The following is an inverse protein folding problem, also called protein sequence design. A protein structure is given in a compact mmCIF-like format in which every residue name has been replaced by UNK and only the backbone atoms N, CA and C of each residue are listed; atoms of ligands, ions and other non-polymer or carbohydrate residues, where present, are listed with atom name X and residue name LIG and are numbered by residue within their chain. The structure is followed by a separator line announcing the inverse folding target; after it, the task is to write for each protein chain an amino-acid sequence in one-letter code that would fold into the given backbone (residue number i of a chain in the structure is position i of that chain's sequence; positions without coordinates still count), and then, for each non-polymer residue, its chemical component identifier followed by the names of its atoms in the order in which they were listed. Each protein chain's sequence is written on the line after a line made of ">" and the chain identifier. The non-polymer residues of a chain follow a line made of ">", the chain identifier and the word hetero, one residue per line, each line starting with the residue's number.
data_IF_333053524638
#
_entry.id   IF_333053524638
#
_cell.length_a   1.000
_cell.length_b   1.000
_cell.length_c   1.000
_cell.angle_alpha   90.00
_cell.angle_beta   90.00
_cell.angle_gamma   90.00
#
_symmetry.space_group_name_H-M   'P 1'
#
loop_
_entity.id
_entity.type
_entity.pdbx_description
1 polymer ?
#
# COMPACT_ATOMS: atom_id res chain seq x y z
N UNK A 1 43.87 31.91 24.49
CA UNK A 1 43.13 31.25 25.83
C UNK A 1 42.08 32.14 25.94
N UNK A 2 40.79 30.87 25.42
CA UNK A 2 39.53 31.10 26.60
C UNK A 2 38.85 29.91 26.90
N UNK A 3 38.35 30.23 27.86
CA UNK A 3 37.76 29.09 29.49
C UNK A 3 37.12 27.72 28.56
N UNK A 4 37.42 26.90 28.87
CA UNK A 4 35.93 25.98 28.95
C UNK A 4 35.79 25.41 30.36
N UNK A 5 34.09 26.03 29.91
CA UNK A 5 33.30 25.39 30.90
C UNK A 5 32.51 24.14 31.27
N UNK A 6 32.78 23.44 32.27
CA UNK A 6 32.76 21.72 32.30
C UNK A 6 31.23 22.11 32.82
N UNK A 7 30.10 21.38 32.14
CA UNK A 7 28.73 21.07 32.19
C UNK A 7 28.85 19.72 32.91
N UNK A 8 28.56 19.31 34.10
CA UNK A 8 28.59 18.03 34.48
C UNK A 8 27.52 17.06 34.08
N UNK A 9 27.53 16.10 33.98
CA UNK A 9 26.41 15.16 33.79
C UNK A 9 25.42 14.54 35.18
N UNK A 10 23.99 14.87 35.06
CA UNK A 10 23.06 14.51 36.18
C UNK A 10 22.57 13.20 35.39
N UNK A 11 23.22 12.18 36.18
CA UNK A 11 22.48 10.91 35.68
C UNK A 11 20.81 11.09 36.71
N UNK A 12 20.08 10.66 35.84
CA UNK A 12 18.80 11.32 36.57
C UNK A 12 18.22 8.97 36.50
N UNK A 13 17.85 8.15 37.06
CA UNK A 13 18.14 7.45 37.68
C UNK A 13 16.41 6.73 37.46
N UNK A 14 15.99 7.07 36.35
CA UNK A 14 14.49 6.69 36.15
C UNK A 14 14.27 5.09 36.95
N UNK A 15 13.58 4.87 37.78
CA UNK A 15 12.82 3.98 38.64
C UNK A 15 11.78 3.15 37.69
N UNK A 16 11.78 2.23 37.57
CA UNK A 16 10.67 0.93 36.52
C UNK A 16 9.91 0.63 37.76
N UNK A 17 8.21 1.78 37.70
CA UNK A 17 7.71 1.53 38.62
C UNK A 17 6.70 0.00 37.78
N UNK A 18 7.03 -1.27 38.56
CA UNK A 18 6.08 -2.47 37.96
C UNK A 18 4.52 -1.98 38.90
N UNK A 19 3.20 -1.96 37.88
CA UNK A 19 2.18 -2.08 38.67
C UNK A 19 1.71 -3.29 38.08
N UNK A 20 1.29 -4.62 38.85
CA UNK A 20 0.38 -5.71 39.05
C UNK A 20 -0.85 -4.91 39.45
N UNK A 21 -2.01 -4.63 38.29
CA UNK A 21 -3.16 -4.73 39.04
C UNK A 21 -4.33 -5.42 38.38
N UNK A 22 -4.99 -6.16 38.84
CA UNK A 22 -6.30 -6.59 38.72
C UNK A 22 -6.54 -7.89 37.40
N UNK A 23 -6.08 -9.47 38.02
CA UNK A 23 -7.19 -10.32 37.69
C UNK A 23 -8.66 -9.83 38.23
N UNK A 24 -9.87 -10.19 37.19
CA UNK A 24 -10.84 -11.39 37.75
C UNK A 24 -12.27 -10.43 37.30
N UNK A 25 -13.36 -10.99 36.53
CA UNK A 25 -14.51 -11.55 36.70
C UNK A 25 -14.74 -11.76 35.05
N UNK A 26 -15.54 -13.02 34.43
CA UNK A 26 -16.33 -13.65 34.89
C UNK A 26 -17.87 -13.81 34.49
N UNK A 27 -18.46 -14.00 33.74
CA UNK A 27 -19.83 -14.33 33.12
C UNK A 27 -20.01 -14.64 31.64
N UNK A 28 -19.79 -15.64 30.93
CA UNK A 28 -21.17 -16.55 31.03
C UNK A 28 -22.55 -15.77 30.21
N UNK A 29 -22.66 -15.87 29.21
CA UNK A 29 -23.89 -15.85 28.59
C UNK A 29 -23.68 -16.49 27.28
N UNK A 30 -24.74 -17.62 27.11
CA UNK A 30 -25.18 -17.96 26.28
C UNK A 30 -24.53 -18.62 24.49
N UNK A 31 -23.89 -19.94 25.19
CA UNK A 31 -24.55 -20.83 24.15
C UNK A 31 -25.81 -21.16 24.15
N UNK A 32 -26.35 -22.00 23.54
CA UNK A 32 -27.50 -22.17 23.28
C UNK A 32 -29.00 -21.50 22.08
N UNK A 33 -29.39 -22.16 21.21
CA UNK A 33 -30.05 -21.83 19.97
C UNK A 33 -29.35 -21.20 18.75
N UNK A 34 -29.09 -22.26 17.61
CA UNK A 34 -29.88 -22.44 16.41
C UNK A 34 -29.29 -23.43 15.76
N UNK A 35 -28.97 -25.01 15.96
CA UNK A 35 -28.76 -26.00 15.09
C UNK A 35 -29.98 -26.72 14.98
N UNK A 36 -31.10 -25.81 13.67
CA UNK A 36 -31.89 -26.29 12.72
C UNK A 36 -32.17 -26.09 11.64
N UNK A 37 -31.86 -25.74 10.11
CA UNK A 37 -32.87 -25.98 9.32
C UNK A 37 -31.85 -26.26 7.98
N UNK A 38 -31.63 -27.74 8.02
CA UNK A 38 -32.30 -28.77 7.69
C UNK A 38 -33.09 -28.59 6.18
N UNK A 39 -32.71 -29.13 5.23
CA UNK A 39 -33.09 -29.35 3.92
C UNK A 39 -34.09 -28.46 2.80
N UNK A 40 -33.84 -28.49 2.03
CA UNK A 40 -34.62 -28.08 0.49
C UNK A 40 -33.42 -28.25 -0.83
N UNK A 41 -33.01 -29.42 -0.90
CA UNK A 41 -33.83 -29.45 -2.37
C UNK A 41 -33.15 -29.02 -3.60
N UNK A 42 -33.08 -29.63 -4.74
CA UNK A 42 -33.17 -31.14 -5.61
C UNK A 42 -32.52 -30.68 -6.79
N UNK A 43 -31.79 -31.43 -7.58
CA UNK A 43 -31.87 -31.62 -9.34
C UNK A 43 -31.58 -30.31 -9.98
N UNK A 44 -30.92 -30.54 -11.12
CA UNK A 44 -30.43 -29.41 -12.13
C UNK A 44 -29.54 -30.21 -13.28
N UNK A 45 -29.12 -31.91 -13.16
CA UNK A 45 -29.03 -32.30 -14.34
C UNK A 45 -30.01 -31.89 -15.74
N UNK A 46 -29.37 -31.26 -16.99
CA UNK A 46 -29.91 -31.01 -18.21
C UNK A 46 -28.97 -31.62 -19.34
N UNK A 47 -28.66 -32.96 -19.17
CA UNK A 47 -27.93 -33.64 -20.29
C UNK A 47 -28.56 -32.92 -21.49
N UNK A 48 -27.90 -32.49 -22.29
CA UNK A 48 -29.16 -32.63 -23.75
C UNK A 48 -28.18 -32.32 -25.14
N UNK A 49 -27.93 -33.67 -26.30
CA UNK A 49 -27.63 -33.06 -27.55
C UNK A 49 -25.85 -32.76 -27.82
N UNK A 50 -25.37 -33.92 -28.04
CA UNK A 50 -24.91 -33.99 -28.82
C UNK A 50 -25.58 -33.43 -30.20
N UNK A 51 -24.91 -31.77 -31.21
CA UNK A 51 -25.09 -31.78 -31.90
C UNK A 51 -24.01 -31.65 -33.64
N UNK A 52 -23.63 -32.78 -34.03
CA UNK A 52 -22.84 -33.04 -34.95
C UNK A 52 -23.22 -32.29 -36.04
N UNK A 53 -22.83 -31.29 -36.31
CA UNK A 53 -22.87 -30.68 -37.92
C UNK A 53 -21.81 -30.04 -38.64
N UNK A 54 -21.02 -30.78 -38.76
CA UNK A 54 -19.95 -30.42 -40.00
C UNK A 54 -20.63 -29.10 -40.68
N UNK A 55 -20.16 -27.80 -40.21
CA UNK A 55 -19.94 -26.44 -40.85
C UNK A 55 -18.99 -26.55 -41.20
N UNK A 56 -17.96 -26.67 -42.52
CA UNK A 56 -16.96 -26.36 -43.06
C UNK A 56 -17.55 -25.14 -43.33
N UNK A 57 -17.45 -23.46 -43.01
CA UNK A 57 -17.24 -22.63 -42.75
C UNK A 57 -16.61 -22.21 -42.92
N UNK A 58 -15.51 -21.70 -43.99
CA UNK A 58 -14.89 -20.74 -44.26
C UNK A 58 -14.86 -19.13 -43.04
N UNK A 59 -14.29 -19.57 -42.40
CA UNK A 59 -14.06 -18.73 -41.06
C UNK A 59 -12.89 -18.08 -41.44
N UNK A 60 -12.18 -17.50 -42.01
CA UNK A 60 -11.04 -16.61 -42.62
C UNK A 60 -10.57 -16.67 -40.65
N UNK A 61 -9.27 -16.71 -41.01
CA UNK A 61 -8.98 -16.84 -39.19
C UNK A 61 -8.62 -15.35 -38.65
N UNK A 62 -9.50 -14.98 -38.13
CA UNK A 62 -9.66 -12.86 -37.82
C UNK A 62 -10.28 -13.24 -36.16
N UNK A 63 -10.65 -14.47 -35.97
CA UNK A 63 -10.86 -14.88 -34.79
C UNK A 63 -9.97 -15.43 -33.81
N UNK A 64 -8.30 -15.70 -34.16
CA UNK A 64 -7.50 -16.37 -33.87
C UNK A 64 -6.35 -14.94 -33.25
N UNK A 65 -6.72 -13.34 -33.38
CA UNK A 65 -6.24 -12.38 -33.61
C UNK A 65 -6.79 -11.23 -32.77
N UNK A 66 -6.58 -11.72 -31.04
CA UNK A 66 -7.06 -10.88 -30.08
C UNK A 66 -5.84 -11.16 -28.95
N UNK A 67 -4.30 -11.95 -30.24
CA UNK A 67 -3.13 -11.83 -29.32
C UNK A 67 -2.75 -9.51 -28.91
N UNK A 68 -2.82 -9.27 -28.18
CA UNK A 68 -2.11 -8.15 -27.86
C UNK A 68 -2.66 -6.74 -28.10
N UNK A 69 -4.41 -6.79 -27.23
CA UNK A 69 -4.53 -5.55 -27.27
C UNK A 69 -4.69 -5.09 -25.33
N UNK A 70 -3.68 -4.12 -25.37
CA UNK A 70 -2.93 -3.87 -23.89
C UNK A 70 -4.88 -3.20 -23.77
N UNK A 71 -5.65 -3.52 -22.53
CA UNK A 71 -6.44 -3.02 -21.81
C UNK A 71 -6.03 -2.19 -21.09
N UNK A 72 -6.37 -1.01 -20.57
CA UNK A 72 -6.00 0.20 -19.30
C UNK A 72 -7.47 0.41 -18.61
N UNK A 73 -7.51 0.25 -17.24
CA UNK A 73 -8.56 0.85 -16.42
C UNK A 73 -7.98 1.78 -15.23
N UNK A 74 -9.20 2.77 -14.67
CA UNK A 74 -8.62 3.37 -14.01
C UNK A 74 -7.89 2.52 -12.98
N UNK A 75 -6.97 3.43 -11.97
CA UNK A 75 -6.39 2.73 -10.52
C UNK A 75 -6.69 4.08 -10.25
N UNK A 76 -7.00 3.94 -8.39
CA UNK A 76 -7.55 4.74 -7.86
C UNK A 76 -6.97 4.53 -6.25
N UNK A 77 -6.31 4.73 -5.17
CA UNK A 77 -6.46 4.26 -4.42
C UNK A 77 -6.50 4.94 -3.27
N UNK A 78 -6.40 4.77 -1.87
CA UNK A 78 -5.56 5.83 -0.97
C UNK A 78 -5.47 4.61 0.32
N UNK A 79 -4.57 5.25 1.35
CA UNK A 79 -4.58 4.51 2.53
C UNK A 79 -4.14 5.75 3.28
N UNK A 80 -4.25 4.90 4.75
CA UNK A 80 -4.00 5.65 6.12
C UNK A 80 -2.51 5.20 6.45
N UNK A 81 -1.13 5.33 6.60
CA UNK A 81 0.03 4.88 6.40
C UNK A 81 0.51 5.40 8.04
N UNK A 82 1.68 4.70 8.26
CA UNK A 82 2.54 4.79 9.49
C UNK A 82 3.79 4.77 9.05
N UNK A 83 4.49 5.42 9.22
CA UNK A 83 5.95 5.98 8.78
C UNK A 83 7.11 5.41 10.17
N UNK A 84 8.01 4.54 9.91
CA UNK A 84 9.27 4.41 10.37
C UNK A 84 10.50 5.55 9.59
N UNK A 85 11.33 6.18 9.98
CA UNK A 85 12.60 6.31 9.99
C UNK A 85 13.91 5.14 10.35
N UNK A 86 14.15 4.34 8.95
CA UNK A 86 14.97 3.71 8.67
C UNK A 86 16.53 3.83 8.95
N UNK A 87 16.81 5.27 8.20
CA UNK A 87 18.28 6.10 8.51
C UNK A 87 17.72 6.93 8.53
N UNK A 88 18.36 7.61 9.43
CA UNK A 88 18.77 9.04 9.70
C UNK A 88 19.74 9.71 9.24
N UNK A 89 19.58 11.06 8.40
CA UNK A 89 20.44 12.00 7.32
C UNK A 89 21.79 12.14 8.61
N UNK A 90 23.07 11.82 8.24
CA UNK A 90 24.09 13.02 8.54
C UNK A 90 24.94 13.46 7.72
N UNK A 91 26.02 14.25 8.37
CA UNK A 91 26.96 15.13 7.77
C UNK A 91 27.30 14.21 6.55
N UNK A 92 28.17 12.97 6.86
CA UNK A 92 28.53 12.37 5.89
C UNK A 92 27.71 11.14 4.88
N UNK A 93 26.51 11.35 5.30
CA UNK A 93 25.57 10.56 4.35
C UNK A 93 24.49 11.42 4.65
N UNK A 94 23.70 12.14 3.56
CA UNK A 94 22.76 13.42 3.94
C UNK A 94 21.01 12.80 3.16
N UNK A 95 21.44 11.71 2.90
CA UNK A 95 20.04 10.84 2.66
C UNK A 95 19.53 10.00 4.05
N UNK A 96 17.84 10.80 3.99
CA UNK A 96 17.33 9.65 4.95
C UNK A 96 16.59 8.77 3.95
N UNK A 97 15.88 8.06 5.01
CA UNK A 97 15.50 6.67 4.36
C UNK A 97 14.34 6.33 5.33
N UNK A 98 13.33 6.24 4.80
CA UNK A 98 11.92 6.06 5.84
C UNK A 98 10.95 4.63 4.92
N UNK A 99 10.45 4.17 5.55
CA UNK A 99 9.62 2.39 5.69
C UNK A 99 8.41 2.87 6.26
N UNK A 100 7.48 3.18 5.09
CA UNK A 100 6.12 3.68 5.18
C UNK A 100 5.21 2.24 5.09
N UNK A 101 4.11 1.49 6.09
CA UNK A 101 3.24 0.49 5.75
C UNK A 101 2.12 1.12 5.83
N UNK A 102 1.11 0.40 5.36
CA UNK A 102 -0.50 1.39 5.66
C UNK A 102 -1.73 0.29 4.82
N UNK A 103 -3.05 1.10 5.42
CA UNK A 103 -3.67 0.05 4.88
C UNK A 103 -5.07 1.28 4.06
N UNK A 104 -5.62 0.23 3.47
CA UNK A 104 -6.88 1.02 2.70
C UNK A 104 -7.22 0.24 1.63
N UNK A 105 -7.61 1.25 0.69
CA UNK A 105 -8.64 0.27 -0.53
C UNK A 105 -8.30 1.18 -1.85
N UNK A 106 -8.52 0.61 -2.63
CA UNK A 106 -8.22 0.68 -4.35
C UNK A 106 -9.05 -0.21 -5.43
N UNK A 107 -9.14 1.00 -6.53
CA UNK A 107 -10.09 0.13 -7.38
C UNK A 107 -9.27 -1.46 -8.12
N UNK A 108 -10.72 -2.21 -8.26
CA UNK A 108 -9.68 -3.33 -8.33
C UNK A 108 -8.96 -4.25 -7.58
N UNK A 109 -8.09 -3.58 -6.42
CA UNK A 109 -7.58 -4.57 -5.19
C UNK A 109 -8.85 -4.50 -4.12
N UNK A 110 -9.81 -4.17 -4.25
CA UNK A 110 -10.53 -3.26 -2.55
C UNK A 110 -9.92 -3.33 -1.31
N UNK A 111 -9.94 -3.94 -0.22
CA UNK A 111 -9.22 -3.89 0.53
C UNK A 111 -7.29 -4.32 -0.05
N UNK A 112 -6.76 -3.43 0.57
CA UNK A 112 -5.27 -3.25 0.82
C UNK A 112 -4.52 -3.25 1.27
N UNK A 113 -3.13 -3.42 1.59
CA UNK A 113 -2.36 -2.87 2.09
C UNK A 113 -0.91 -2.34 1.25
N UNK A 114 -0.55 -1.38 1.51
CA UNK A 114 0.75 -0.67 0.98
C UNK A 114 2.05 -0.94 1.75
N UNK A 115 3.24 -0.97 0.89
CA UNK A 115 4.20 -0.87 1.93
C UNK A 115 5.37 0.03 0.63
N UNK A 116 6.38 0.61 1.50
CA UNK A 116 7.00 1.71 0.69
C UNK A 116 8.18 2.39 1.24
N UNK A 117 9.40 1.92 0.32
CA UNK A 117 10.29 2.38 0.85
C UNK A 117 11.06 3.49 0.35
N UNK A 118 11.25 4.74 0.91
CA UNK A 118 11.57 6.35 0.80
C UNK A 118 12.98 6.50 0.86
N UNK A 119 13.25 7.14 0.08
CA UNK A 119 14.89 8.24 0.53
C UNK A 119 15.05 9.30 -0.14
N UNK A 120 15.41 10.55 0.12
CA UNK A 120 15.17 11.92 -0.07
C UNK A 120 16.46 12.68 0.61
N UNK A 121 17.07 13.42 0.21
CA UNK A 121 18.31 14.09 0.33
C UNK A 121 17.65 15.16 1.15
N UNK A 122 18.34 15.48 2.44
CA UNK A 122 17.95 16.36 3.43
C UNK A 122 18.27 17.72 2.86
N UNK A 123 19.72 17.77 2.19
CA UNK A 123 20.30 18.93 2.07
C UNK A 123 19.92 19.87 0.51
N UNK A 124 18.88 19.03 -0.39
CA UNK A 124 18.46 19.30 -1.21
C UNK A 124 17.52 21.04 -0.96
N UNK A 125 17.32 21.84 -1.38
CA UNK A 125 16.18 23.11 -1.05
C UNK A 125 15.02 22.14 -1.56
N UNK A 126 13.60 23.00 -0.57
CA UNK A 126 12.13 22.89 -1.44
C UNK A 126 12.23 23.64 -2.76
N UNK A 127 11.42 22.76 -3.35
CA UNK A 127 10.50 21.30 -3.07
C UNK A 127 11.63 20.34 -3.71
N UNK A 128 11.72 19.43 -2.64
CA UNK A 128 13.07 18.31 -2.29
C UNK A 128 12.33 17.19 -3.10
N UNK A 129 13.58 16.61 -3.65
CA UNK A 129 13.29 15.36 -4.70
C UNK A 129 13.09 13.83 -3.57
N UNK A 130 11.96 12.92 -3.71
CA UNK A 130 11.81 12.06 -2.85
C UNK A 130 11.91 11.01 -3.83
N UNK A 131 12.79 9.56 -3.67
CA UNK A 131 12.00 8.88 -4.48
C UNK A 131 11.88 7.60 -3.72
N UNK A 132 10.81 6.51 -4.00
CA UNK A 132 10.65 5.82 -3.99
C UNK A 132 10.46 4.30 -4.56
N UNK A 133 10.49 2.96 -3.65
CA UNK A 133 9.94 1.73 -4.36
C UNK A 133 8.74 1.58 -3.64
N UNK A 134 7.09 0.94 -4.12
CA UNK A 134 5.81 0.74 -3.58
C UNK A 134 5.47 -0.69 -4.31
N UNK A 135 5.04 -1.62 -3.15
CA UNK A 135 4.06 -2.28 -3.51
C UNK A 135 3.05 -2.21 -2.55
N UNK A 136 2.02 -2.49 -3.49
CA UNK A 136 0.31 -2.76 -3.23
C UNK A 136 0.01 -4.27 -2.95
N UNK A 137 -0.37 -4.23 -2.12
CA UNK A 137 -1.14 -5.96 -1.49
C UNK A 137 -2.52 -6.04 -1.80
N UNK A 138 -3.24 -6.45 -2.26
CA UNK A 138 -5.02 -7.23 -2.56
C UNK A 138 -5.12 -7.99 -1.57
N UNK A 139 -6.45 -8.18 -1.04
CA UNK A 139 -6.81 -8.35 -0.47
C UNK A 139 -6.89 -10.45 0.00
N UNK A 140 -6.30 -10.74 -1.57
CA UNK A 140 -6.06 -12.08 -2.03
C UNK A 140 -4.88 -12.47 -2.63
N UNK A 141 -3.73 -11.27 -1.71
CA UNK A 141 -2.50 -11.77 -1.68
C UNK A 141 -1.84 -11.27 -3.31
N UNK A 142 -2.27 -10.91 -4.13
CA UNK A 142 -1.76 -10.29 -5.13
C UNK A 142 -1.12 -8.95 -5.22
N UNK A 143 -0.09 -8.80 -5.59
CA UNK A 143 1.05 -7.73 -5.79
C UNK A 143 0.89 -6.69 -6.69
N UNK A 144 1.22 -5.30 -6.93
CA UNK A 144 1.31 -4.89 -8.04
C UNK A 144 2.71 -3.84 -7.64
N UNK A 145 3.82 -4.15 -8.23
CA UNK A 145 4.85 -2.64 -7.94
C UNK A 145 4.74 -1.90 -8.41
N UNK A 146 5.39 -0.76 -8.42
CA UNK A 146 5.42 0.92 -8.87
C UNK A 146 7.07 1.40 -8.26
N UNK A 147 7.68 2.48 -9.02
CA UNK A 147 8.48 2.91 -8.96
C UNK A 147 8.19 4.75 -8.47
N UNK A 148 8.30 5.53 -7.62
CA UNK A 148 7.66 6.72 -7.73
C UNK A 148 8.40 7.88 -7.71
N UNK A 149 8.83 8.81 -8.20
CA UNK A 149 9.58 10.21 -7.97
C UNK A 149 8.12 11.30 -7.78
N UNK A 150 8.39 11.66 -6.24
CA UNK A 150 7.77 12.79 -5.77
C UNK A 150 8.43 14.29 -5.14
N UNK A 151 7.90 15.16 -4.87
CA UNK A 151 8.25 15.97 -4.51
C UNK A 151 7.94 16.92 -2.94
N UNK A 152 8.57 16.69 -1.96
CA UNK A 152 8.12 17.05 -0.71
C UNK A 152 8.11 18.82 -1.16
N UNK A 153 7.39 19.43 -0.24
CA UNK A 153 6.91 20.99 0.19
C UNK A 153 7.61 21.03 1.78
N UNK A 154 8.31 22.25 1.69
CA UNK A 154 8.88 22.69 2.81
C UNK A 154 7.56 22.21 4.02
N UNK A 155 7.79 21.78 4.95
CA UNK A 155 6.98 21.24 6.28
C UNK A 155 5.95 22.90 6.55
N UNK A 156 5.12 22.75 7.12
CA UNK A 156 4.41 23.92 7.69
C UNK A 156 5.37 24.13 9.21
N UNK A 157 5.04 25.49 9.66
CA UNK A 157 5.31 25.20 11.22
C UNK A 157 5.46 24.70 12.79
N UNK A 158 3.84 23.51 12.02
CA UNK A 158 3.22 22.71 12.91
C UNK A 158 3.45 21.25 12.37
N UNK A 159 4.74 21.75 11.66
CA UNK A 159 5.24 20.56 10.96
C UNK A 159 4.59 19.50 10.01
N UNK A 160 3.53 19.92 9.46
CA UNK A 160 2.62 19.42 8.16
C UNK A 160 2.98 19.32 6.78
N UNK A 161 3.05 18.20 6.42
CA UNK A 161 4.18 17.66 4.99
C UNK A 161 3.20 17.21 4.32
N UNK A 162 3.94 17.83 2.52
CA UNK A 162 3.12 17.59 1.84
C UNK A 162 3.90 17.24 0.76
N UNK A 163 3.59 16.04 -0.04
CA UNK A 163 4.40 15.70 -1.02
C UNK A 163 3.28 15.53 -2.49
N UNK A 164 4.00 15.53 -3.56
CA UNK A 164 2.93 15.47 -4.83
C UNK A 164 4.07 14.94 -5.71
N UNK A 165 3.75 13.69 -6.74
CA UNK A 165 4.36 13.11 -7.48
C UNK A 165 3.66 12.47 -8.24
N UNK A 166 4.47 11.25 -9.04
CA UNK A 166 4.10 10.44 -10.27
C UNK A 166 5.08 9.26 -9.67
N UNK A 167 3.85 7.81 -9.81
CA UNK A 167 4.58 6.76 -10.19
C UNK A 167 4.09 5.94 -10.88
N UNK A 168 4.99 5.21 -11.50
CA UNK A 168 5.34 4.29 -12.59
C UNK A 168 4.70 2.65 -12.58
N UNK A 169 3.95 1.89 -12.84
CA UNK A 169 3.78 0.76 -12.44
C UNK A 169 4.65 -0.45 -13.17
N UNK A 170 5.35 -1.28 -13.15
CA UNK A 170 6.32 -1.96 -13.27
C UNK A 170 6.12 -3.54 -13.03
N UNK A 171 5.02 -3.72 -12.69
CA UNK A 171 4.48 -5.18 -12.40
C UNK A 171 3.71 -5.38 -11.49
N UNK A 172 3.71 -6.96 -11.42
CA UNK A 172 2.48 -7.39 -10.30
C UNK A 172 2.65 -9.01 -10.50
N UNK A 173 2.09 -9.68 -9.61
CA UNK A 173 1.29 -10.63 -9.35
C UNK A 173 0.35 -11.55 -9.71
N UNK A 174 -0.24 -12.50 -9.99
CA UNK A 174 -1.54 -13.02 -9.96
C UNK A 174 -2.26 -12.29 -11.12
N UNK A 175 -3.57 -12.00 -10.61
CA UNK A 175 -4.66 -11.45 -11.50
C UNK A 175 -3.45 -10.09 -11.77
N UNK A 176 -2.58 -9.41 -11.67
CA UNK A 176 -1.75 -8.40 -11.80
C UNK A 176 -0.31 -8.35 -12.99
N UNK A 177 -0.35 -9.64 -12.58
CA UNK A 177 1.25 -10.47 -13.61
C UNK A 177 0.48 -9.56 -15.17
N UNK A 178 2.03 -9.13 -15.58
CA UNK A 178 2.34 -8.23 -16.34
C UNK A 178 1.64 -6.79 -16.77
N UNK A 179 1.01 -6.04 -15.47
CA UNK A 179 0.53 -5.23 -15.21
C UNK A 179 1.84 -3.80 -15.29
N UNK A 180 1.00 -2.98 -16.16
CA UNK A 180 1.99 -1.81 -16.42
C UNK A 180 1.20 -0.18 -16.41
N UNK A 181 1.64 0.96 -16.20
CA UNK A 181 0.50 1.92 -15.78
C UNK A 181 1.59 3.19 -15.24
N UNK A 182 0.45 3.89 -14.94
CA UNK A 182 1.13 5.61 -14.47
C UNK A 182 0.06 5.99 -13.36
N UNK A 183 0.23 6.83 -12.40
CA UNK A 183 -0.38 7.47 -11.58
C UNK A 183 0.48 8.86 -11.00
N UNK A 184 -0.62 9.93 -10.68
CA UNK A 184 -0.38 10.60 -9.68
C UNK A 184 -0.52 10.51 -7.99
N UNK A 185 0.37 10.59 -7.62
CA UNK A 185 0.31 10.78 -5.96
C UNK A 185 -0.10 11.85 -5.33
N UNK A 186 -0.53 12.05 -3.79
CA UNK A 186 -0.87 13.27 -2.83
C UNK A 186 -0.34 12.51 -1.90
N UNK A 187 0.47 12.95 -1.19
CA UNK A 187 0.68 12.34 0.27
C UNK A 187 0.27 13.61 1.56
N UNK A 188 -0.13 13.32 2.18
CA UNK A 188 0.11 14.28 3.35
C UNK A 188 0.49 13.68 4.94
N UNK A 189 1.71 14.23 5.92
CA UNK A 189 1.75 13.76 6.85
C UNK A 189 2.49 14.70 7.97
N UNK A 190 2.87 14.50 9.07
CA UNK A 190 3.31 15.53 9.93
C UNK A 190 4.87 15.28 10.59
N UNK A 191 5.97 15.44 10.28
CA UNK A 191 7.47 15.24 10.67
C UNK A 191 7.32 14.84 12.15
N UNK A 192 6.25 15.42 12.91
CA UNK A 192 6.17 14.84 14.88
C UNK A 192 5.37 14.04 14.48
N UNK A 193 5.07 13.36 13.64
CA UNK A 193 3.90 12.05 14.19
C UNK A 193 4.26 11.00 13.11
N UNK A 194 3.95 10.06 13.17
CA UNK A 194 4.32 8.86 12.01
C UNK A 194 2.71 8.74 11.70
N UNK A 195 1.75 8.82 11.77
CA UNK A 195 0.66 9.18 11.16
C UNK A 195 0.74 9.80 9.64
N UNK A 196 0.44 9.33 8.38
CA UNK A 196 -0.10 10.01 7.43
C UNK A 196 -1.16 9.01 6.63
N UNK A 197 -1.72 9.93 5.22
CA UNK A 197 -2.07 9.34 4.10
C UNK A 197 -1.46 9.63 2.52
N UNK A 198 -2.01 8.70 2.24
CA UNK A 198 -1.25 8.91 0.40
C UNK A 198 -2.58 8.62 -0.09
N UNK A 199 -2.49 9.12 -1.37
CA UNK A 199 -3.96 8.86 -2.13
C UNK A 199 -3.76 9.13 -4.03
N UNK A 200 -3.39 7.89 -4.64
CA UNK A 200 -3.02 7.79 -6.00
C UNK A 200 -4.39 7.72 -6.71
N UNK A 201 -3.79 8.24 -8.04
CA UNK A 201 -5.43 8.19 -9.11
C UNK A 201 -4.21 7.93 -10.62
N UNK A 202 -4.65 7.68 -11.45
CA UNK A 202 -4.11 6.80 -12.50
C UNK A 202 -4.30 5.75 -13.14
N UNK A 203 -4.05 4.96 -14.05
CA UNK A 203 -4.30 4.11 -14.95
C UNK A 203 -3.26 2.61 -14.78
N UNK A 204 -3.86 1.75 -14.43
CA UNK A 204 -3.23 0.16 -14.71
C UNK A 204 -3.61 -0.54 -16.26
N UNK A 205 -2.80 -1.13 -17.06
CA UNK A 205 -2.69 -1.28 -18.70
C UNK A 205 -2.55 -3.49 -17.99
N UNK A 206 -2.94 -3.76 -18.70
CA UNK A 206 -2.77 -5.60 -18.83
C UNK A 206 -2.73 -5.81 -20.25
N UNK A 207 -1.61 -6.99 -20.44
CA UNK A 207 -1.48 -7.56 -21.86
C UNK A 207 -2.17 -8.65 -22.04
#
# INVERSE_FOLDING_TARGET
>A
MKQMSNRQNSLLHVSATHSNFLKQSFSWYLTVLFPSLLLLLLAGCQKNALQDSSQKNDLTSSALRQEGKTRCVPFKASFVTMDEMTQAATDANPVQKDHLTGTGEGTGMGRASIDVLAEGDVTLPFPALVTSTVTFVAANGDKIFASNDGYLQEPSANGDLHLTGRGTIIGGTGRFEGATGSYALDVTGNIFKPEGTAAFTGTICYK
#
